data_IF_394171856393
#
_entry.id   IF_394171856393
#
_cell.length_a   1.000
_cell.length_b   1.000
_cell.length_c   1.000
_cell.angle_alpha   90.00
_cell.angle_beta   90.00
_cell.angle_gamma   90.00
#
_symmetry.space_group_name_H-M   'P 1'
#
loop_
_entity.id
_entity.type
_entity.pdbx_description
1 polymer ?
#
# COMPACT_ATOMS: atom_id res chain seq x y z
N UNK A 1 2.93 -43.31 -19.10
CA UNK A 1 3.58 -41.64 -18.85
C UNK A 1 3.00 -40.72 -19.66
N UNK A 2 2.98 -41.21 -20.95
CA UNK A 2 2.52 -40.01 -21.84
C UNK A 2 0.99 -39.86 -21.47
N UNK A 3 0.22 -41.55 -21.92
CA UNK A 3 -1.06 -41.24 -21.84
C UNK A 3 -1.45 -40.91 -20.18
N UNK A 4 -0.83 -40.78 -19.55
CA UNK A 4 -0.78 -40.50 -18.00
C UNK A 4 -0.85 -38.67 -17.78
N UNK A 5 -0.15 -38.71 -18.54
CA UNK A 5 -0.09 -37.05 -18.66
C UNK A 5 -0.88 -36.23 -19.62
N UNK A 6 -1.41 -36.74 -20.63
CA UNK A 6 -2.25 -36.48 -21.42
C UNK A 6 -4.15 -36.72 -21.10
N UNK A 7 -3.77 -37.91 -20.23
CA UNK A 7 -5.14 -37.56 -19.37
C UNK A 7 -5.96 -36.87 -18.26
N UNK A 8 -4.31 -36.04 -17.49
CA UNK A 8 -3.87 -35.17 -16.50
C UNK A 8 -4.04 -34.12 -16.78
N UNK A 9 -3.73 -33.37 -18.28
CA UNK A 9 -3.60 -32.49 -18.99
C UNK A 9 -4.53 -31.45 -18.64
N UNK A 10 -5.83 -31.87 -18.22
CA UNK A 10 -6.75 -30.53 -18.15
C UNK A 10 -7.19 -30.69 -17.17
N UNK A 11 -6.89 -31.79 -15.71
CA UNK A 11 -7.26 -31.90 -14.45
C UNK A 11 -6.45 -30.50 -13.75
N UNK A 12 -6.94 -29.96 -12.95
CA UNK A 12 -5.92 -28.84 -11.95
C UNK A 12 -4.82 -29.49 -11.05
N UNK A 13 -3.88 -28.84 -11.21
CA UNK A 13 -2.93 -30.06 -10.13
C UNK A 13 -2.77 -29.40 -8.94
N UNK A 14 -2.22 -30.26 -7.27
CA UNK A 14 -3.04 -30.13 -6.30
C UNK A 14 -2.80 -28.68 -5.68
N UNK A 15 -1.56 -28.03 -5.90
CA UNK A 15 -1.34 -26.82 -5.88
C UNK A 15 -2.62 -25.78 -6.36
N UNK A 16 -3.21 -25.88 -7.25
CA UNK A 16 -3.68 -25.31 -7.96
C UNK A 16 -5.22 -25.65 -7.07
N UNK A 17 -5.73 -26.45 -7.02
CA UNK A 17 -7.03 -26.91 -6.19
C UNK A 17 -7.13 -26.26 -5.07
N UNK A 18 -5.66 -26.11 -4.09
CA UNK A 18 -5.80 -25.99 -2.59
C UNK A 18 -5.55 -24.37 -2.68
N UNK A 19 -5.06 -23.77 -3.85
CA UNK A 19 -5.22 -22.43 -4.32
C UNK A 19 -6.90 -21.79 -4.16
N UNK A 20 -7.38 -22.49 -5.06
CA UNK A 20 -8.46 -22.27 -5.45
C UNK A 20 -9.71 -22.32 -4.16
N UNK A 21 -9.52 -23.85 -2.98
CA UNK A 21 -10.39 -23.69 -2.29
C UNK A 21 -9.85 -22.24 -1.00
N UNK A 22 -8.62 -22.17 -1.17
CA UNK A 22 -8.31 -21.32 0.38
C UNK A 22 -8.58 -19.52 -0.58
N UNK A 23 -8.90 -19.76 -2.18
CA UNK A 23 -9.80 -18.11 -2.58
C UNK A 23 -11.28 -18.45 -1.92
N UNK A 24 -11.67 -19.69 -2.49
CA UNK A 24 -13.13 -19.36 -1.67
C UNK A 24 -13.38 -19.72 -0.30
N UNK A 25 -12.65 -20.09 0.47
CA UNK A 25 -12.47 -19.99 1.87
C UNK A 25 -12.33 -18.70 2.25
N UNK A 26 -11.68 -18.29 2.59
CA UNK A 26 -10.83 -16.83 2.49
C UNK A 26 -10.95 -15.29 1.74
N UNK A 27 -11.39 -15.28 0.68
CA UNK A 27 -11.55 -14.42 -0.49
C UNK A 27 -13.08 -14.24 -0.64
N UNK A 28 -13.65 -15.28 -1.38
CA UNK A 28 -15.37 -15.42 -1.73
C UNK A 28 -15.97 -16.47 -1.22
N UNK A 29 -16.49 -16.33 0.04
CA UNK A 29 -17.39 -17.35 0.36
C UNK A 29 -18.46 -18.20 -0.20
N UNK A 30 -18.26 -19.51 -0.52
CA UNK A 30 -19.44 -19.62 -1.61
C UNK A 30 -19.28 -19.52 -2.92
N UNK A 31 -17.82 -18.41 -3.27
CA UNK A 31 -17.88 -17.93 -4.96
C UNK A 31 -18.84 -16.97 -4.86
N UNK A 32 -19.68 -16.46 -4.26
CA UNK A 32 -20.90 -15.30 -3.64
C UNK A 32 -20.23 -13.97 -4.33
N UNK A 33 -20.03 -13.32 -3.05
CA UNK A 33 -19.29 -12.06 -3.08
C UNK A 33 -17.83 -11.86 -2.52
N UNK A 34 -17.60 -10.99 -2.83
CA UNK A 34 -15.52 -11.05 -2.50
C UNK A 34 -15.71 -9.88 -1.12
N UNK A 35 -14.48 -10.08 -0.50
CA UNK A 35 -14.16 -9.32 0.48
C UNK A 35 -13.38 -9.03 -0.12
N UNK A 36 -12.62 -7.97 1.58
CA UNK A 36 -11.44 -6.89 0.94
C UNK A 36 -10.02 -7.29 0.52
N UNK A 37 -9.93 -8.67 1.47
CA UNK A 37 -8.57 -9.04 0.95
C UNK A 37 -7.84 -9.18 -0.48
N UNK A 38 -6.64 -9.44 -0.58
CA UNK A 38 -5.76 -8.97 -1.59
C UNK A 38 -4.67 -10.27 -1.97
N UNK A 39 -4.20 -10.50 -2.58
CA UNK A 39 -3.41 -12.05 -2.94
C UNK A 39 -2.18 -11.51 -3.83
N UNK A 40 -1.19 -11.80 -3.61
CA UNK A 40 0.21 -11.95 -4.78
C UNK A 40 0.42 -13.10 -4.83
N UNK A 41 0.59 -13.75 -6.13
CA UNK A 41 0.52 -15.11 -6.55
C UNK A 41 1.78 -14.86 -7.56
N UNK A 42 3.41 -15.31 -6.89
CA UNK A 42 4.63 -15.46 -7.60
C UNK A 42 4.88 -16.87 -8.11
N UNK A 43 5.68 -16.88 -9.35
CA UNK A 43 6.11 -17.90 -10.48
C UNK A 43 6.95 -17.14 -11.36
N UNK A 44 8.45 -17.87 -11.19
CA UNK A 44 9.03 -18.10 -12.02
C UNK A 44 9.05 -17.68 -13.62
N UNK A 45 8.33 -18.90 -14.07
CA UNK A 45 7.53 -19.16 -15.24
C UNK A 45 6.45 -18.50 -15.74
N UNK A 46 6.67 -18.31 -16.80
CA UNK A 46 5.92 -17.23 -17.76
C UNK A 46 4.64 -18.47 -18.23
N UNK A 47 4.53 -19.66 -18.68
CA UNK A 47 4.14 -20.98 -18.91
C UNK A 47 3.07 -21.19 -17.83
N UNK A 48 3.81 -21.38 -16.09
CA UNK A 48 2.83 -21.34 -15.05
C UNK A 48 2.07 -20.48 -14.85
N UNK A 49 2.48 -18.91 -15.31
CA UNK A 49 1.48 -18.08 -14.95
C UNK A 49 0.62 -18.02 -15.93
N UNK A 50 0.28 -18.25 -17.19
CA UNK A 50 -0.75 -18.14 -18.36
C UNK A 50 -1.61 -19.74 -17.95
N UNK A 51 -1.12 -20.29 -16.83
CA UNK A 51 -1.70 -21.58 -16.64
C UNK A 51 -2.60 -21.19 -15.31
N UNK A 52 -2.06 -20.55 -14.10
CA UNK A 52 -2.88 -20.21 -13.41
C UNK A 52 -3.81 -19.25 -13.76
N UNK A 53 -3.48 -18.26 -14.32
CA UNK A 53 -4.45 -17.10 -14.97
C UNK A 53 -5.56 -17.62 -15.40
N UNK A 54 -5.51 -18.91 -16.10
CA UNK A 54 -6.55 -19.65 -17.12
C UNK A 54 -7.62 -20.70 -16.01
N UNK A 55 -7.12 -21.09 -14.95
CA UNK A 55 -7.54 -21.81 -13.75
C UNK A 55 -8.18 -21.25 -12.98
N UNK A 56 -7.49 -19.71 -12.87
CA UNK A 56 -8.56 -18.98 -11.86
C UNK A 56 -9.48 -18.29 -12.41
N UNK A 57 -9.16 -17.83 -13.62
CA UNK A 57 -10.23 -17.15 -14.58
C UNK A 57 -11.60 -17.95 -14.25
N UNK A 58 -11.23 -19.34 -14.48
CA UNK A 58 -12.29 -20.30 -14.81
C UNK A 58 -12.96 -20.61 -13.36
N UNK A 59 -12.28 -20.46 -12.75
CA UNK A 59 -12.29 -20.79 -11.25
C UNK A 59 -13.67 -19.79 -10.58
N UNK A 60 -13.21 -18.29 -10.91
CA UNK A 60 -13.82 -17.10 -10.72
C UNK A 60 -15.21 -16.80 -11.62
N UNK A 61 -15.01 -17.51 -12.73
CA UNK A 61 -16.14 -17.45 -13.66
C UNK A 61 -18.08 -16.69 -13.49
N UNK A 62 -18.13 -17.40 -12.20
CA UNK A 62 -19.48 -16.97 -11.74
C UNK A 62 -19.39 -16.15 -10.76
N UNK A 63 -18.49 -15.56 -9.94
CA UNK A 63 -18.21 -14.63 -9.34
C UNK A 63 -19.10 -13.12 -9.59
N UNK A 64 -18.84 -12.41 -8.64
CA UNK A 64 -19.67 -10.96 -9.16
C UNK A 64 -17.99 -10.40 -9.83
N UNK A 65 -18.03 -9.87 -10.96
CA UNK A 65 -17.03 -8.53 -11.81
C UNK A 65 -15.58 -9.68 -11.59
N UNK A 66 -15.95 -10.87 -12.45
CA UNK A 66 -14.93 -11.84 -12.33
C UNK A 66 -13.93 -11.44 -13.35
N UNK A 67 -14.29 -10.61 -14.35
CA UNK A 67 -12.93 -10.59 -15.74
C UNK A 67 -12.17 -9.16 -14.60
N UNK A 68 -12.77 -8.28 -13.59
CA UNK A 68 -11.71 -7.62 -13.11
C UNK A 68 -11.26 -8.07 -11.71
N UNK A 69 -11.38 -8.92 -11.50
CA UNK A 69 -10.76 -9.63 -10.39
C UNK A 69 -9.32 -9.59 -10.37
N UNK A 70 -8.85 -10.46 -11.70
CA UNK A 70 -7.15 -11.00 -11.45
C UNK A 70 -6.77 -9.67 -12.48
N UNK A 71 -5.48 -9.47 -12.03
CA UNK A 71 -4.26 -8.63 -13.16
C UNK A 71 -3.14 -9.44 -12.98
N UNK A 72 -1.87 -9.23 -14.14
CA UNK A 72 -1.14 -10.11 -14.27
C UNK A 72 0.40 -8.52 -14.83
N UNK A 73 0.93 -8.97 -13.61
CA UNK A 73 2.18 -7.95 -13.88
C UNK A 73 3.39 -8.89 -14.13
N UNK A 74 4.23 -9.00 -15.51
CA UNK A 74 5.10 -9.06 -15.86
C UNK A 74 5.90 -8.49 -16.89
N UNK A 75 7.49 -9.12 -17.06
CA UNK A 75 8.38 -8.05 -17.98
C UNK A 75 7.93 -7.49 -19.15
N UNK A 76 7.09 -8.27 -19.92
CA UNK A 76 6.46 -7.52 -21.15
C UNK A 76 5.32 -6.41 -20.45
N UNK A 77 4.82 -6.45 -19.47
CA UNK A 77 4.07 -5.33 -19.40
C UNK A 77 4.36 -3.56 -19.31
N UNK A 78 3.59 -3.16 -20.34
CA UNK A 78 3.93 -2.23 -20.73
C UNK A 78 4.02 -1.06 -19.59
N UNK A 79 4.51 -0.26 -19.59
CA UNK A 79 4.58 1.27 -18.52
C UNK A 79 3.87 1.24 -17.96
N UNK A 80 2.83 2.12 -18.99
CA UNK A 80 1.18 2.90 -18.68
C UNK A 80 0.67 1.51 -17.72
N UNK A 81 0.55 0.18 -18.12
CA UNK A 81 -0.41 -0.92 -17.67
C UNK A 81 0.59 -1.19 -16.50
N UNK A 82 1.76 -0.87 -16.05
CA UNK A 82 2.36 -1.21 -15.06
C UNK A 82 1.90 -0.23 -13.88
N UNK A 83 1.76 0.74 -13.85
CA UNK A 83 1.34 2.02 -13.56
C UNK A 83 0.21 1.67 -13.01
N UNK A 84 -0.68 1.57 -14.01
CA UNK A 84 -2.60 1.58 -13.63
C UNK A 84 -3.10 0.31 -12.73
N UNK A 85 -2.01 -1.23 -13.16
CA UNK A 85 -2.07 -1.79 -12.06
C UNK A 85 -1.60 -1.78 -10.61
N UNK A 86 -0.63 -0.89 -10.59
CA UNK A 86 -0.27 -0.25 -9.00
C UNK A 86 -1.29 -0.33 -8.14
N UNK A 87 -1.52 0.79 -9.13
CA UNK A 87 -2.64 2.15 -8.50
C UNK A 87 -3.88 0.78 -8.04
N UNK A 88 -4.24 0.39 -9.06
CA UNK A 88 -5.66 -0.50 -8.84
C UNK A 88 -5.50 -1.22 -8.01
N UNK A 89 -4.44 -1.83 -7.38
CA UNK A 89 -3.64 -2.70 -6.41
C UNK A 89 -3.65 -2.23 -5.11
N UNK A 90 -3.16 -1.16 -5.22
CA UNK A 90 -2.73 -0.25 -3.77
C UNK A 90 -4.10 0.40 -3.09
N UNK A 91 -5.36 0.97 -4.17
CA UNK A 91 -6.48 1.82 -4.28
C UNK A 91 -7.61 0.76 -3.19
N UNK A 92 -7.97 1.20 -2.52
CA UNK A 92 -9.11 1.14 -1.59
C UNK A 92 -9.87 -0.17 -1.76
N UNK A 93 -9.71 -1.72 -1.44
CA UNK A 93 -10.69 -2.52 -2.01
C UNK A 93 -12.08 -2.51 -2.40
N UNK A 94 -12.74 -1.29 -1.43
CA UNK A 94 -14.11 -1.04 -1.41
C UNK A 94 -14.61 -0.29 -2.92
N UNK A 95 -13.15 0.86 -3.32
CA UNK A 95 -13.26 1.21 -4.35
C UNK A 95 -12.37 0.73 -6.04
N UNK A 96 -11.66 -0.51 -5.83
CA UNK A 96 -11.67 -1.01 -6.91
C UNK A 96 -11.63 -2.57 -6.79
N UNK A 97 -12.15 -3.34 -7.84
CA UNK A 97 -12.65 -4.88 -7.64
C UNK A 97 -11.16 -6.00 -7.87
N UNK A 98 -10.28 -5.60 -7.73
CA UNK A 98 -8.82 -6.23 -8.09
C UNK A 98 -8.53 -6.87 -7.34
N UNK A 99 -8.31 -8.12 -6.98
CA UNK A 99 -8.28 -9.10 -5.54
C UNK A 99 -7.02 -10.00 -5.74
N UNK A 100 -6.69 -10.38 -7.30
CA UNK A 100 -5.12 -11.53 -7.21
C UNK A 100 -4.56 -10.87 -8.12
N UNK A 101 -3.10 -10.49 -7.79
CA UNK A 101 -2.32 -10.40 -8.55
C UNK A 101 -1.17 -11.85 -9.05
N UNK A 102 -1.33 -11.52 -10.45
CA UNK A 102 -0.21 -12.91 -10.59
C UNK A 102 0.89 -12.11 -11.19
N UNK A 103 1.90 -12.04 -10.66
CA UNK A 103 3.79 -11.72 -10.87
C UNK A 103 4.64 -12.48 -11.47
N UNK A 104 5.14 -12.65 -12.50
CA UNK A 104 6.69 -13.34 -12.39
C UNK A 104 7.56 -12.29 -12.40
N UNK A 105 8.84 -12.82 -11.84
CA UNK A 105 9.65 -12.86 -11.69
C UNK A 105 10.75 -11.25 -12.17
N UNK A 106 10.29 -11.53 -13.83
CA UNK A 106 10.92 -10.45 -14.94
C UNK A 106 10.57 -8.93 -14.52
N UNK A 107 9.42 -9.00 -13.85
CA UNK A 107 8.99 -7.74 -13.45
C UNK A 107 9.10 -7.19 -12.11
N UNK A 108 10.18 -7.67 -11.20
CA UNK A 108 10.01 -8.15 -9.69
C UNK A 108 10.59 -6.27 -9.15
N UNK A 109 11.25 -5.51 -9.70
CA UNK A 109 11.94 -3.99 -9.84
C UNK A 109 10.92 -3.29 -8.97
N UNK A 110 10.99 -2.62 -7.82
CA UNK A 110 10.24 -1.21 -7.56
C UNK A 110 8.38 -0.91 -7.47
N UNK A 111 7.89 -2.75 -6.89
CA UNK A 111 6.95 -2.66 -7.06
C UNK A 111 6.39 -2.63 -5.14
N UNK A 112 5.94 -1.39 -4.56
CA UNK A 112 5.54 -1.59 -3.56
C UNK A 112 3.47 -1.81 -3.38
N UNK A 113 3.90 -3.28 -2.89
CA UNK A 113 2.10 -3.46 -2.78
C UNK A 113 1.00 -3.78 -1.83
N UNK A 114 1.95 -2.90 -0.51
CA UNK A 114 1.73 -3.72 1.02
C UNK A 114 0.43 -2.83 1.18
N UNK A 115 -0.08 -1.83 0.50
CA UNK A 115 -1.33 -1.27 1.06
C UNK A 115 -2.89 -1.99 1.70
N UNK A 116 -2.85 -2.71 0.88
CA UNK A 116 -4.13 -3.56 0.77
C UNK A 116 -3.78 -5.32 1.05
N UNK A 117 -1.98 -5.35 0.92
CA UNK A 117 -2.15 -6.94 0.56
C UNK A 117 -1.12 -7.37 1.53
N UNK A 118 -1.75 -8.16 2.64
CA UNK A 118 -1.15 -8.86 3.68
C UNK A 118 -0.94 -10.71 2.78
N UNK A 119 -1.15 -11.55 1.91
CA UNK A 119 -1.30 -12.57 1.48
C UNK A 119 -0.44 -12.56 0.27
N UNK A 120 0.37 -13.48 0.37
CA UNK A 120 1.79 -14.02 -0.72
C UNK A 120 2.36 -15.30 -1.12
N UNK A 121 1.41 -16.03 -2.18
CA UNK A 121 2.02 -17.23 -2.31
C UNK A 121 3.15 -17.64 -3.59
N UNK A 122 3.88 -17.92 -3.12
CA UNK A 122 5.16 -19.09 -3.85
C UNK A 122 4.41 -19.96 -4.36
N UNK A 123 4.45 -20.15 -5.91
CA UNK A 123 3.86 -21.35 -6.71
C UNK A 123 4.96 -21.98 -6.82
N UNK A 124 6.26 -21.06 -7.14
CA UNK A 124 7.59 -22.19 -7.41
C UNK A 124 8.29 -21.32 -6.26
N UNK A 125 9.27 -22.39 -5.59
CA UNK A 125 10.05 -21.02 -4.46
C UNK A 125 11.56 -21.08 -5.19
N UNK A 126 12.10 -20.07 -5.17
CA UNK A 126 13.28 -19.36 -6.16
C UNK A 126 14.42 -20.55 -5.24
N UNK A 127 15.35 -21.05 -5.82
CA UNK A 127 16.57 -21.62 -5.08
C UNK A 127 17.65 -20.57 -4.38
N UNK A 128 17.56 -19.56 -5.24
CA UNK A 128 18.13 -18.13 -4.18
C UNK A 128 17.36 -17.86 -3.17
N UNK A 129 17.85 -17.62 -1.92
CA UNK A 129 17.10 -16.79 -0.93
C UNK A 129 17.24 -15.68 -0.78
N UNK A 130 18.11 -14.41 -1.82
CA UNK A 130 18.25 -13.18 -1.62
C UNK A 130 16.48 -13.51 -2.64
N UNK A 131 16.48 -13.97 -3.74
CA UNK A 131 15.10 -13.39 -4.42
C UNK A 131 13.87 -14.02 -3.63
N UNK A 132 14.14 -14.97 -2.92
CA UNK A 132 13.25 -14.98 -1.99
C UNK A 132 12.56 -14.22 -1.30
N UNK A 133 13.42 -13.08 -0.40
CA UNK A 133 13.46 -12.25 0.37
C UNK A 133 12.77 -10.88 -0.36
N UNK A 134 13.11 -10.87 -1.50
CA UNK A 134 13.11 -10.18 -2.14
C UNK A 134 11.49 -9.87 -3.27
N UNK A 135 10.75 -11.52 -3.03
CA UNK A 135 9.19 -11.34 -3.02
C UNK A 135 9.13 -11.40 -1.67
N UNK A 136 9.32 -11.73 -0.80
CA UNK A 136 8.30 -11.31 0.73
C UNK A 136 8.09 -10.07 1.16
N UNK A 137 9.86 -8.93 0.18
CA UNK A 137 9.44 -8.00 1.10
C UNK A 137 8.41 -6.94 0.05
N UNK A 138 8.01 -7.44 -0.71
CA UNK A 138 7.13 -6.93 -1.87
C UNK A 138 5.42 -6.43 -1.19
N UNK A 139 5.90 -7.25 0.43
CA UNK A 139 4.48 -6.96 1.27
C UNK A 139 5.03 -6.83 2.58
N UNK A 140 5.97 -7.55 2.98
CA UNK A 140 6.62 -7.18 4.16
C UNK A 140 7.66 -6.33 4.03
N UNK A 141 7.44 -5.11 4.96
CA UNK A 141 8.28 -3.79 4.94
C UNK A 141 7.60 -2.90 5.33
N UNK A 142 8.32 -1.74 6.07
CA UNK A 142 7.97 -0.92 7.00
C UNK A 142 6.70 -0.18 6.51
N UNK A 143 5.50 0.45 7.01
CA UNK A 143 4.60 1.01 6.59
C UNK A 143 3.49 -0.19 5.64
N UNK A 144 3.56 -1.62 6.32
CA UNK A 144 2.42 -2.17 6.28
C UNK A 144 1.79 -2.42 7.33
N UNK A 145 -0.02 -2.04 6.67
CA UNK A 145 -0.98 -1.98 7.76
C UNK A 145 -1.49 -3.44 8.38
N UNK A 146 -1.18 -4.45 7.91
CA UNK A 146 -1.86 -5.54 8.14
C UNK A 146 -0.92 -6.03 9.45
N UNK A 147 -1.09 -6.40 10.97
CA UNK A 147 -0.41 -7.04 11.63
C UNK A 147 0.53 -8.52 11.34
N UNK A 148 0.40 -8.99 10.75
CA UNK A 148 0.74 -10.22 10.12
C UNK A 148 -0.11 -10.77 8.56
N UNK A 149 1.91 -10.73 8.20
CA UNK A 149 2.18 -11.28 6.70
C UNK A 149 2.27 -12.74 6.81
N UNK A 150 1.49 -12.74 5.44
CA UNK A 150 1.11 -14.38 5.27
C UNK A 150 2.18 -15.07 3.87
N UNK A 151 3.17 -15.09 4.16
CA UNK A 151 3.84 -16.20 3.01
C UNK A 151 4.18 -16.98 2.91
N UNK A 152 3.11 -18.05 2.13
CA UNK A 152 2.71 -19.05 1.65
C UNK A 152 4.24 -19.95 0.64
N UNK A 153 4.13 -21.09 1.11
CA UNK A 153 5.32 -21.90 -0.05
C UNK A 153 5.38 -23.36 -0.64
N UNK A 154 4.82 -23.44 -1.27
CA UNK A 154 4.20 -24.88 -2.09
C UNK A 154 5.28 -25.79 -2.53
N UNK A 155 4.89 -27.01 -2.01
CA UNK A 155 6.23 -27.91 -1.82
C UNK A 155 5.41 -29.63 -2.16
N UNK A 156 6.19 -30.14 -3.14
CA UNK A 156 5.63 -31.86 -3.13
C UNK A 156 6.59 -32.34 -1.69
N UNK A 157 5.88 -33.19 -0.75
CA UNK A 157 6.33 -34.14 0.11
C UNK A 157 7.21 -35.18 -0.54
N UNK A 158 7.05 -35.53 -1.32
CA UNK A 158 7.34 -36.60 -2.20
C UNK A 158 8.70 -36.59 -3.33
N UNK A 159 8.97 -35.13 -3.65
CA UNK A 159 9.83 -35.06 -4.15
C UNK A 159 10.85 -34.56 -3.69
N UNK A 160 12.32 -35.40 -3.81
CA UNK A 160 13.54 -35.12 -3.00
C UNK A 160 13.81 -33.16 -2.85
N UNK A 161 14.23 -32.64 -3.90
CA UNK A 161 14.70 -31.12 -4.57
C UNK A 161 13.55 -30.36 -3.51
N UNK A 162 12.70 -30.51 -3.41
CA UNK A 162 11.13 -29.94 -2.93
C UNK A 162 11.86 -29.97 -1.08
N UNK A 163 12.53 -31.37 -0.33
CA UNK A 163 12.86 -31.07 1.21
C UNK A 163 14.10 -29.54 1.54
N UNK A 164 14.92 -29.61 0.22
CA UNK A 164 15.65 -28.93 -0.06
C UNK A 164 15.15 -27.50 0.24
N UNK A 165 14.34 -27.03 -0.69
CA UNK A 165 13.39 -25.56 -0.44
C UNK A 165 13.09 -25.49 0.89
N UNK A 166 11.97 -26.69 1.35
CA UNK A 166 11.48 -26.47 2.63
C UNK A 166 12.21 -26.40 4.09
N UNK A 167 13.92 -26.62 3.85
CA UNK A 167 15.00 -26.44 4.58
C UNK A 167 15.46 -25.07 4.41
N UNK A 168 15.18 -24.55 3.09
CA UNK A 168 16.25 -23.29 2.84
C UNK A 168 14.98 -22.16 3.44
N UNK A 169 13.56 -22.09 3.27
CA UNK A 169 12.59 -21.33 3.54
C UNK A 169 12.99 -21.34 5.12
N UNK A 170 12.64 -22.54 6.22
CA UNK A 170 12.81 -22.59 7.37
C UNK A 170 13.82 -21.83 7.41
N UNK A 171 15.50 -22.16 6.87
CA UNK A 171 16.37 -21.28 7.61
C UNK A 171 16.12 -19.84 6.96
N UNK A 172 15.59 -19.28 6.04
CA UNK A 172 15.47 -18.10 5.40
C UNK A 172 14.42 -17.36 7.01
N UNK A 173 13.57 -17.90 7.31
CA UNK A 173 12.84 -17.47 8.35
C UNK A 173 13.29 -17.61 10.04
N UNK A 174 13.95 -18.40 10.23
CA UNK A 174 14.76 -18.09 11.41
C UNK A 174 15.80 -17.27 11.39
N UNK A 175 16.44 -17.10 10.46
CA UNK A 175 17.23 -16.03 10.54
C UNK A 175 16.90 -14.61 10.60
N UNK A 176 15.78 -14.32 9.28
CA UNK A 176 14.78 -13.44 9.72
C UNK A 176 13.93 -12.85 10.89
N UNK A 177 13.64 -14.22 11.70
CA UNK A 177 13.47 -13.76 13.28
C UNK A 177 14.65 -13.26 14.45
N UNK A 178 15.83 -13.72 13.91
CA UNK A 178 16.73 -12.99 15.03
C UNK A 178 16.84 -11.99 14.80
N UNK A 179 17.61 -11.34 12.96
CA UNK A 179 18.27 -10.60 12.88
C UNK A 179 17.24 -9.29 12.09
N UNK A 180 16.05 -9.42 12.28
CA UNK A 180 14.80 -8.54 11.61
C UNK A 180 15.19 -8.39 9.94
N UNK A 181 16.41 -8.55 9.19
CA UNK A 181 16.61 -8.56 8.00
C UNK A 181 17.13 -9.52 7.17
N UNK A 182 17.05 -10.27 6.52
CA UNK A 182 18.17 -11.05 5.85
C UNK A 182 19.39 -10.11 5.33
N UNK A 183 20.42 -9.61 6.45
CA UNK A 183 21.55 -9.24 6.21
C UNK A 183 22.53 -10.17 4.82
N UNK A 184 22.87 -9.42 3.99
CA UNK A 184 23.76 -9.47 2.60
C UNK A 184 24.20 -10.70 2.87
N UNK A 185 24.82 -11.34 3.98
CA UNK A 185 26.16 -11.93 4.14
C UNK A 185 25.63 -13.55 4.12
N UNK A 186 24.72 -13.79 3.87
CA UNK A 186 24.30 -14.82 4.32
C UNK A 186 23.74 -15.74 2.90
N UNK A 187 22.89 -14.33 1.98
CA UNK A 187 22.73 -14.89 0.57
C UNK A 187 24.05 -15.23 0.03
N UNK A 188 25.02 -14.57 0.38
CA UNK A 188 26.27 -15.41 -0.31
C UNK A 188 26.76 -16.45 0.19
N UNK A 189 26.92 -17.37 1.42
CA UNK A 189 26.92 -18.62 1.83
C UNK A 189 25.89 -19.70 1.50
N UNK A 190 24.61 -18.95 1.52
CA UNK A 190 23.62 -20.10 0.53
C UNK A 190 23.85 -20.22 -0.57
N UNK A 191 23.39 -19.13 -1.30
CA UNK A 191 23.91 -18.99 -2.64
C UNK A 191 25.44 -19.88 -3.64
N UNK A 192 26.19 -19.97 -2.24
CA UNK A 192 27.11 -20.38 -3.26
C UNK A 192 27.13 -21.94 -2.41
N UNK A 193 26.21 -22.20 -1.54
CA UNK A 193 26.34 -24.04 -1.18
C UNK A 193 25.19 -24.58 -2.46
N UNK A 194 24.44 -23.94 -2.92
CA UNK A 194 23.67 -23.77 -3.68
C UNK A 194 24.14 -23.75 -5.74
N UNK A 195 25.17 -23.05 -5.85
CA UNK A 195 26.11 -23.14 -7.17
C UNK A 195 26.50 -24.32 -7.42
N UNK A 196 26.70 -25.39 -7.05
CA UNK A 196 27.23 -27.09 -7.14
C UNK A 196 26.08 -27.47 -8.09
N UNK A 197 24.61 -27.11 -7.79
CA UNK A 197 23.58 -27.49 -8.10
C UNK A 197 23.18 -28.65 -7.32
N UNK A 198 22.26 -29.13 -6.90
CA UNK A 198 21.41 -30.25 -6.39
C UNK A 198 21.35 -31.40 -6.97
N UNK A 199 22.57 -32.73 -6.13
CA UNK A 199 22.38 -34.09 -6.43
C UNK A 199 22.17 -34.71 -6.02
N UNK A 200 20.82 -36.14 -6.81
CA UNK A 200 20.30 -37.15 -5.71
C UNK A 200 21.09 -37.29 -4.60
N UNK A 201 23.01 -37.97 -4.40
CA UNK A 201 23.25 -38.43 -3.80
C UNK A 201 24.02 -37.63 -3.10
N UNK A 202 23.71 -36.47 -3.07
CA UNK A 202 24.29 -34.99 -1.74
C UNK A 202 22.88 -34.68 -1.24
N UNK A 203 21.62 -35.09 -1.62
CA UNK A 203 20.72 -34.39 -0.51
C UNK A 203 20.84 -33.97 0.83
N UNK A 204 20.15 -35.40 1.64
CA UNK A 204 20.45 -35.09 2.84
C UNK A 204 21.61 -34.40 3.65
N UNK A 205 23.15 -34.50 2.82
CA UNK A 205 23.95 -33.57 3.26
C UNK A 205 23.62 -32.20 3.11
N UNK A 206 23.56 -31.95 2.07
CA UNK A 206 22.75 -30.44 1.60
C UNK A 206 22.20 -29.75 2.40
N UNK A 207 20.87 -30.74 2.88
CA UNK A 207 19.76 -30.25 3.96
C UNK A 207 20.14 -30.31 4.81
N UNK A 208 21.31 -30.65 5.52
CA UNK A 208 22.11 -30.65 6.98
C UNK A 208 23.03 -29.47 6.91
N UNK A 209 23.14 -29.38 5.92
CA UNK A 209 24.35 -28.02 5.74
C UNK A 209 23.98 -26.57 5.61
N UNK A 210 22.38 -27.01 5.31
CA UNK A 210 21.27 -25.53 5.14
C UNK A 210 20.73 -25.20 6.62
N UNK A 211 20.50 -26.68 7.33
CA UNK A 211 20.03 -26.50 8.96
C UNK A 211 21.33 -25.92 9.77
N UNK A 212 22.43 -26.36 9.36
CA UNK A 212 23.63 -26.20 10.34
C UNK A 212 24.31 -24.21 9.84
N UNK A 213 23.55 -23.77 8.38
CA UNK A 213 24.73 -22.54 7.74
C UNK A 213 23.90 -21.38 8.72
N UNK A 214 24.97 -21.27 9.59
CA UNK A 214 24.68 -20.41 10.54
C UNK A 214 25.54 -19.08 10.49
N UNK A 215 25.11 -17.88 11.14
CA UNK A 215 25.76 -16.87 11.31
C UNK A 215 26.92 -16.83 12.38
N UNK A 216 28.27 -16.19 11.66
CA UNK A 216 29.29 -16.58 12.59
C UNK A 216 29.12 -15.37 13.53
N UNK A 217 29.63 -15.57 14.76
CA UNK A 217 29.30 -15.03 15.85
C UNK A 217 29.50 -13.36 15.99
N UNK A 218 30.70 -13.23 15.28
CA UNK A 218 31.36 -11.95 14.88
C UNK A 218 30.09 -11.14 14.05
N UNK A 219 29.62 -11.32 12.94
CA UNK A 219 28.54 -10.85 12.06
C UNK A 219 27.35 -10.90 12.96
N UNK A 220 27.09 -12.08 14.03
CA UNK A 220 25.83 -11.85 14.66
C UNK A 220 25.88 -10.55 15.49
N UNK A 221 26.97 -10.38 16.04
CA UNK A 221 27.48 -9.23 17.15
C UNK A 221 27.41 -8.04 16.40
N UNK A 222 27.92 -7.97 15.11
CA UNK A 222 27.98 -6.71 14.14
C UNK A 222 26.18 -6.60 13.62
N UNK A 223 25.69 -7.24 13.23
CA UNK A 223 24.01 -7.25 13.14
C UNK A 223 23.51 -6.56 14.28
N UNK A 224 23.52 -7.05 15.51
CA UNK A 224 22.99 -6.79 16.52
C UNK A 224 23.12 -5.36 17.44
N UNK A 225 24.63 -5.09 16.56
CA UNK A 225 24.85 -3.42 17.53
C UNK A 225 23.83 -2.58 16.07
N UNK A 226 23.99 -3.04 14.84
CA UNK A 226 23.26 -1.99 13.89
C UNK A 226 21.93 -1.83 14.46
N UNK A 227 21.72 -3.55 14.91
CA UNK A 227 19.94 -3.04 15.39
C UNK A 227 20.10 -2.10 16.53
N UNK A 228 21.27 -2.53 17.53
CA UNK A 228 20.51 -1.60 18.43
C UNK A 228 20.85 0.30 18.16
N UNK A 229 21.67 0.21 17.10
CA UNK A 229 21.75 2.06 16.40
C UNK A 229 20.93 2.22 15.51
N UNK A 230 19.71 1.32 15.46
CA UNK A 230 18.60 1.65 14.95
C UNK A 230 17.56 2.08 15.73
N UNK A 231 17.66 1.41 17.12
CA UNK A 231 16.51 1.38 17.73
C UNK A 231 16.76 2.66 18.45
N UNK A 232 18.44 3.50 18.81
CA UNK A 232 18.50 4.12 19.61
C UNK A 232 17.98 5.73 18.63
N UNK A 233 18.52 5.02 17.00
CA UNK A 233 17.97 6.19 15.82
C UNK A 233 16.52 6.45 16.07
N UNK A 234 15.35 5.34 15.94
CA UNK A 234 14.24 5.48 16.40
C UNK A 234 13.52 6.00 17.28
N UNK A 235 14.20 5.64 18.42
CA UNK A 235 13.65 6.74 20.16
C UNK A 235 14.33 7.85 20.22
N UNK A 236 15.55 8.12 19.63
CA UNK A 236 15.69 10.02 19.50
C UNK A 236 14.87 10.16 18.29
N UNK A 237 14.12 9.87 17.34
CA UNK A 237 12.98 10.29 16.31
C UNK A 237 11.99 10.77 16.70
N UNK A 238 11.44 9.26 17.74
CA UNK A 238 10.16 9.62 18.96
C UNK A 238 10.31 10.94 19.65
N UNK A 239 11.05 10.91 19.86
CA UNK A 239 11.73 12.16 20.79
C UNK A 239 11.79 13.29 20.45
N UNK A 240 11.98 13.82 19.14
CA UNK A 240 11.80 14.52 18.58
C UNK A 240 11.06 15.03 17.78
N UNK A 241 10.01 13.90 17.59
CA UNK A 241 8.55 14.07 16.83
C UNK A 241 7.22 14.52 18.12
N UNK A 242 7.65 13.92 19.36
CA UNK A 242 6.89 14.75 20.64
C UNK A 242 7.77 15.85 20.90
N UNK A 243 8.57 16.53 20.85
CA UNK A 243 9.25 17.49 20.94
C UNK A 243 8.71 18.57 19.96
N UNK A 244 8.52 18.22 18.44
CA UNK A 244 7.70 19.08 17.70
C UNK A 244 6.22 19.25 17.72
N UNK A 245 5.45 18.05 18.37
CA UNK A 245 4.18 18.03 18.79
C UNK A 245 3.87 19.10 19.79
N UNK A 246 4.92 18.94 20.72
CA UNK A 246 4.66 20.05 22.02
C UNK A 246 4.99 21.52 21.38
N UNK A 247 5.83 21.73 20.46
CA UNK A 247 6.54 23.07 19.94
C UNK A 247 5.06 23.76 19.36
N UNK A 248 4.54 22.58 18.48
CA UNK A 248 3.38 22.91 17.57
C UNK A 248 2.11 23.52 18.44
N UNK A 249 2.03 22.13 19.68
CA UNK A 249 0.99 22.61 20.17
C UNK A 249 0.71 23.77 21.41
N UNK A 250 2.22 24.82 21.62
CA UNK A 250 2.34 25.71 22.09
C UNK A 250 2.30 26.64 21.27
N UNK A 251 2.90 26.97 20.39
CA UNK A 251 2.51 27.92 18.91
C UNK A 251 0.41 28.23 18.67
N UNK A 252 0.19 26.86 18.72
CA UNK A 252 -1.47 26.89 18.92
C UNK A 252 -1.80 27.63 19.42
N UNK A 253 -1.92 27.01 20.92
CA UNK A 253 -1.99 28.23 22.00
C UNK A 253 -1.71 29.37 22.24
N UNK A 254 -0.12 29.74 21.95
CA UNK A 254 0.22 31.04 22.01
C UNK A 254 -0.46 32.24 20.80
N UNK A 255 -0.76 31.46 20.02
CA UNK A 255 -1.34 32.45 18.66
C UNK A 255 -2.96 32.74 18.77
N UNK A 256 -3.76 31.43 19.36
CA UNK A 256 -4.98 31.21 19.87
C UNK A 256 -5.49 31.32 18.23
N UNK A 257 -4.93 30.51 17.66
CA UNK A 257 -5.64 29.63 16.70
C UNK A 257 -6.32 28.11 16.67
N UNK A 258 -7.94 28.72 16.97
CA UNK A 258 -8.63 27.89 17.24
C UNK A 258 -9.35 27.32 16.19
N UNK A 259 -9.03 25.84 15.47
CA UNK A 259 -10.08 25.36 14.64
C UNK A 259 -11.37 26.00 14.20
N UNK A 260 -12.09 25.56 15.31
CA UNK A 260 -13.72 26.60 14.95
C UNK A 260 -13.29 28.01 14.74
N UNK A 261 -12.63 28.88 14.99
CA UNK A 261 -12.74 30.13 14.77
C UNK A 261 -12.05 30.36 13.14
N UNK A 262 -10.94 29.23 12.73
CA UNK A 262 -10.15 29.46 11.34
C UNK A 262 -11.95 28.94 10.22
N UNK A 263 -12.06 27.92 10.56
CA UNK A 263 -13.37 27.66 10.08
C UNK A 263 -14.51 28.30 10.06
N UNK A 264 -14.60 29.49 11.37
CA UNK A 264 -15.49 30.38 11.14
C UNK A 264 -15.37 31.70 10.17
N UNK A 265 -14.11 32.03 10.09
CA UNK A 265 -13.12 33.04 9.49
C UNK A 265 -13.45 32.75 7.66
N UNK A 266 -13.24 31.10 7.51
CA UNK A 266 -13.65 30.83 5.90
C UNK A 266 -15.13 31.02 5.61
N UNK A 267 -16.24 30.43 6.59
CA UNK A 267 -17.56 30.75 5.93
C UNK A 267 -18.31 32.02 6.09
N UNK A 268 -17.11 32.92 6.91
CA UNK A 268 -17.83 34.60 7.04
C UNK A 268 -17.05 35.32 5.26
N UNK A 269 -16.01 34.50 5.27
CA UNK A 269 -15.48 34.96 3.66
C UNK A 269 -16.09 34.50 2.52
N UNK A 270 -16.64 33.09 3.06
CA UNK A 270 -17.65 32.85 2.15
C UNK A 270 -19.19 33.58 1.87
N UNK A 271 -19.66 33.86 3.11
CA UNK A 271 -20.73 34.97 3.28
C UNK A 271 -20.69 36.26 2.49
N UNK A 272 -19.65 36.74 2.62
CA UNK A 272 -18.91 37.89 2.11
C UNK A 272 -18.76 37.98 0.26
N UNK A 273 -18.88 36.40 0.00
CA UNK A 273 -18.83 36.50 -1.68
C UNK A 273 -20.18 36.15 -2.15
N UNK A 274 -21.22 35.92 -0.76
CA UNK A 274 -22.61 35.65 -1.31
C UNK A 274 -22.36 34.11 -1.46
N UNK A 275 -21.78 33.38 -0.91
CA UNK A 275 -21.77 31.86 -1.12
C UNK A 275 -22.22 31.09 -0.56
N UNK A 276 -22.62 29.97 -0.32
CA UNK A 276 -22.74 28.97 0.90
C UNK A 276 -21.86 29.06 2.03
N UNK A 277 -22.18 28.55 2.90
CA UNK A 277 -21.22 28.74 4.45
C UNK A 277 -20.54 26.91 4.25
N UNK A 278 -19.67 26.58 4.98
CA UNK A 278 -19.15 25.36 4.86
C UNK A 278 -20.56 24.39 5.88
N UNK A 279 -20.77 23.51 5.21
CA UNK A 279 -22.29 22.81 6.04
C UNK A 279 -21.50 21.32 6.30
N UNK A 280 -21.83 20.73 7.59
CA UNK A 280 -21.25 19.42 7.54
C UNK A 280 -21.74 18.09 6.85
N UNK A 281 -20.54 18.06 6.41
CA UNK A 281 -20.35 16.88 5.92
C UNK A 281 -21.28 15.54 6.19
N UNK A 282 -22.58 14.68 5.13
CA UNK A 282 -23.14 13.75 6.15
C UNK A 282 -22.91 12.41 6.43
N UNK A 283 -21.64 12.10 6.62
CA UNK A 283 -20.70 11.15 6.82
C UNK A 283 -20.11 11.71 8.70
N UNK A 284 -20.59 11.21 9.28
CA UNK A 284 -20.33 11.09 10.40
C UNK A 284 -18.84 10.61 11.24
N UNK A 285 -17.67 10.64 9.84
CA UNK A 285 -16.54 9.92 10.30
C UNK A 285 -15.65 10.96 10.94
N UNK A 286 -14.67 10.78 11.99
CA UNK A 286 -13.95 11.39 12.42
C UNK A 286 -12.71 11.30 11.40
N UNK A 287 -12.22 12.39 11.21
CA UNK A 287 -12.15 14.00 11.49
C UNK A 287 -13.42 14.61 11.01
N UNK A 288 -13.84 15.22 11.65
CA UNK A 288 -15.22 15.99 11.12
C UNK A 288 -15.32 16.78 9.74
N UNK A 289 -16.07 16.03 8.48
CA UNK A 289 -15.56 16.36 7.41
C UNK A 289 -16.53 17.88 6.70
N UNK A 290 -16.24 18.69 6.10
CA UNK A 290 -17.44 19.75 6.21
C UNK A 290 -17.32 19.81 4.47
N UNK A 291 -18.71 19.84 4.07
CA UNK A 291 -18.81 19.96 2.21
C UNK A 291 -18.40 21.62 1.98
N UNK A 292 -17.43 21.51 0.92
CA UNK A 292 -16.94 23.32 0.24
C UNK A 292 -18.47 23.83 -1.13
N UNK A 293 -18.44 24.15 -0.70
CA UNK A 293 -19.11 25.06 -2.09
C UNK A 293 -18.65 25.43 -3.47
N UNK A 294 -19.92 24.55 -4.69
CA UNK A 294 -18.90 24.91 -5.76
C UNK A 294 -18.58 26.43 -6.10
N UNK A 295 -17.60 26.88 -6.65
CA UNK A 295 -17.34 28.57 -6.37
C UNK A 295 -16.80 28.25 -8.02
N UNK A 296 -17.00 27.42 -8.89
CA UNK A 296 -16.69 26.78 -10.35
C UNK A 296 -16.73 28.25 -11.40
N UNK A 297 -18.45 28.61 -11.53
CA UNK A 297 -18.84 29.23 -11.94
C UNK A 297 -18.52 30.83 -11.93
N UNK A 298 -17.51 31.17 -11.09
CA UNK A 298 -17.46 32.67 -10.57
C UNK A 298 -16.35 33.03 -11.41
N UNK A 299 -15.81 34.42 -11.93
CA UNK A 299 -14.39 34.57 -13.00
C UNK A 299 -13.18 34.41 -11.88
N UNK A 300 -12.52 33.51 -12.40
CA UNK A 300 -10.99 32.96 -11.75
C UNK A 300 -10.98 32.64 -10.70
N UNK A 301 -11.77 31.19 -10.05
CA UNK A 301 -12.18 30.34 -9.26
C UNK A 301 -11.92 29.01 -9.43
N UNK A 302 -12.27 28.80 -11.15
CA UNK A 302 -12.27 27.44 -10.97
C UNK A 302 -10.39 27.11 -10.88
N UNK A 303 -9.70 27.38 -11.66
CA UNK A 303 -8.05 27.07 -10.63
C UNK A 303 -7.89 27.05 -9.30
N UNK A 304 -8.48 27.58 -9.05
CA UNK A 304 -8.27 27.80 -7.30
C UNK A 304 -9.13 26.59 -6.27
N UNK A 305 -10.24 26.19 -6.93
CA UNK A 305 -11.06 24.61 -6.61
C UNK A 305 -10.51 23.85 -7.02
N UNK A 306 -10.03 23.66 -8.48
CA UNK A 306 -9.04 22.53 -9.14
C UNK A 306 -8.02 22.03 -8.01
N UNK A 307 -7.50 22.69 -6.73
CA UNK A 307 -7.07 21.80 -5.41
C UNK A 307 -7.59 21.40 -4.52
N UNK A 308 -8.81 21.05 -4.71
CA UNK A 308 -9.73 20.16 -3.70
C UNK A 308 -10.14 18.93 -4.77
N UNK A 309 -9.68 19.41 -5.80
CA UNK A 309 -10.33 18.01 -6.86
C UNK A 309 -8.91 16.63 -6.29
N UNK A 310 -9.79 15.74 -6.93
CA UNK A 310 -8.41 14.31 -7.22
C UNK A 310 -7.59 15.09 -8.12
N UNK A 311 -6.22 14.52 -8.48
CA UNK A 311 -5.65 14.75 -9.42
C UNK A 311 -5.82 14.25 -10.57
N UNK A 312 -5.52 15.17 -11.79
CA UNK A 312 -5.62 14.26 -13.16
C UNK A 312 -5.02 13.65 -13.87
N UNK A 313 -5.95 12.61 -14.54
CA UNK A 313 -4.79 11.61 -14.94
C UNK A 313 -4.35 12.08 -15.95
N UNK A 314 -3.36 11.32 -16.62
CA UNK A 314 -2.47 11.57 -17.82
C UNK A 314 -3.27 11.70 -18.55
N UNK A 315 -3.43 12.86 -19.79
CA UNK A 315 -4.09 12.71 -21.20
C UNK A 315 -5.82 12.92 -20.98
N UNK A 316 -6.24 13.14 -19.70
CA UNK A 316 -7.54 13.65 -19.40
C UNK A 316 -7.71 14.60 -19.98
N UNK A 317 -8.87 15.78 -20.76
CA UNK A 317 -9.23 16.94 -20.86
C UNK A 317 -9.16 17.71 -19.71
N UNK A 318 -9.32 19.01 -19.61
CA UNK A 318 -9.14 19.62 -18.50
C UNK A 318 -10.78 19.31 -18.30
N UNK A 319 -11.72 19.73 -19.43
CA UNK A 319 -12.80 20.02 -18.55
C UNK A 319 -13.75 18.13 -18.57
N UNK A 320 -13.35 17.43 -18.96
CA UNK A 320 -13.68 16.01 -18.63
C UNK A 320 -13.34 15.81 -17.17
N UNK A 321 -12.02 16.02 -16.93
CA UNK A 321 -11.61 15.93 -15.73
C UNK A 321 -12.32 16.51 -14.42
N UNK A 322 -12.53 17.81 -15.03
CA UNK A 322 -13.38 18.94 -13.88
C UNK A 322 -14.92 18.48 -13.74
N UNK A 323 -15.60 17.89 -14.65
CA UNK A 323 -16.54 17.08 -14.49
C UNK A 323 -16.91 15.98 -14.07
N UNK A 324 -15.72 15.38 -14.43
CA UNK A 324 -15.88 13.47 -13.49
C UNK A 324 -15.29 13.74 -11.70
N UNK A 325 -14.50 14.95 -12.05
CA UNK A 325 -13.59 14.66 -10.45
C UNK A 325 -14.47 15.64 -9.54
N UNK A 326 -15.38 16.07 -8.60
CA UNK A 326 -15.67 16.53 -7.86
C UNK A 326 -15.09 17.34 -6.26
N UNK A 327 -15.41 18.41 -6.60
CA UNK A 327 -15.03 18.69 -4.81
C UNK A 327 -14.76 18.18 -3.62
N UNK A 328 -13.62 17.35 -3.25
CA UNK A 328 -13.93 16.60 -2.31
C UNK A 328 -14.34 17.47 -1.16
N UNK A 329 -14.54 16.62 0.13
CA UNK A 329 -14.86 17.11 1.62
C UNK A 329 -13.70 17.39 1.94
N UNK A 330 -13.23 18.69 2.99
CA UNK A 330 -12.59 19.28 3.39
C UNK A 330 -12.46 19.03 5.33
N UNK A 331 -11.33 18.89 5.98
CA UNK A 331 -10.74 18.72 7.06
C UNK A 331 -9.86 20.09 7.58
N UNK A 332 -10.23 20.05 9.09
CA UNK A 332 -8.82 21.18 9.54
C UNK A 332 -8.29 20.35 10.69
N UNK A 333 -8.12 19.19 10.91
CA UNK A 333 -7.42 18.22 11.70
C UNK A 333 -6.53 17.32 10.60
N UNK A 334 -5.53 17.07 10.98
CA UNK A 334 -4.92 15.37 10.14
C UNK A 334 -5.93 14.42 10.15
N UNK A 335 -6.06 13.85 9.29
CA UNK A 335 -6.98 12.76 9.26
C UNK A 335 -5.86 11.37 9.40
N UNK A 336 -4.86 11.36 9.66
CA UNK A 336 -4.39 10.55 10.19
C UNK A 336 -3.57 9.50 8.86
N UNK A 337 -4.46 9.30 8.15
CA UNK A 337 -4.05 8.74 6.72
C UNK A 337 -4.06 9.62 5.38
N UNK A 338 -2.68 9.55 4.65
CA UNK A 338 -3.03 10.12 3.33
C UNK A 338 -3.81 9.23 2.45
N UNK A 339 -5.12 10.25 2.47
CA UNK A 339 -5.78 9.40 0.70
C UNK A 339 -6.23 10.15 0.08
N UNK A 340 -7.08 9.62 -0.78
CA UNK A 340 -7.18 11.20 -1.84
C UNK A 340 -9.29 11.52 -1.45
N UNK A 341 -9.54 10.63 -0.50
CA UNK A 341 -10.82 10.90 0.02
C UNK A 341 -11.64 12.52 0.67
N UNK A 342 -10.07 13.03 1.09
CA UNK A 342 -10.57 14.47 1.59
C UNK A 342 -9.04 15.45 1.85
N UNK A 343 -9.60 16.74 2.06
CA UNK A 343 -8.54 17.38 1.98
C UNK A 343 -8.55 18.67 2.80
N UNK A 344 -7.04 18.27 3.33
CA UNK A 344 -6.93 19.27 4.83
C UNK A 344 -6.31 20.56 4.40
N UNK A 345 -7.46 21.48 4.71
CA UNK A 345 -6.96 23.30 4.80
C UNK A 345 -6.17 23.62 5.85
N UNK A 346 -5.60 23.72 5.34
CA UNK A 346 -4.70 24.96 6.79
C UNK A 346 -4.15 26.45 5.83
N UNK A 347 -3.44 27.25 6.65
CA UNK A 347 -3.13 28.21 6.26
C UNK A 347 -2.71 28.94 5.06
N UNK A 348 -2.05 28.15 4.74
CA UNK A 348 -1.13 27.88 3.35
C UNK A 348 -1.61 27.43 2.10
N UNK A 349 -3.18 26.80 2.25
CA UNK A 349 -3.92 26.02 1.21
C UNK A 349 -4.19 27.24 0.57
N UNK A 350 -3.98 27.38 -0.63
CA UNK A 350 -4.37 27.94 -1.90
C UNK A 350 -5.77 28.76 -1.55
N UNK A 351 -6.86 28.36 -1.62
CA UNK A 351 -8.25 28.37 -1.14
C UNK A 351 -7.95 29.07 -0.32
N UNK A 352 -7.89 29.10 0.77
CA UNK A 352 -7.71 29.51 2.34
C UNK A 352 -7.29 31.00 1.86
N UNK A 353 -5.46 30.74 1.45
CA UNK A 353 -5.20 32.08 1.18
C UNK A 353 -6.01 33.29 0.33
N UNK A 354 -6.23 32.62 -0.89
CA UNK A 354 -7.82 33.55 -1.50
C UNK A 354 -8.62 34.19 -0.60
N UNK A 355 -9.23 33.12 0.47
CA UNK A 355 -10.44 33.67 0.91
C UNK A 355 -10.12 34.72 2.29
N UNK A 356 -8.82 33.71 2.69
CA UNK A 356 -8.93 34.91 4.15
C UNK A 356 -8.24 36.39 3.68
N UNK A 357 -7.61 36.17 1.92
CA UNK A 357 -6.65 37.62 1.24
C UNK A 357 -7.96 38.61 1.08
N UNK A 358 -9.23 38.02 0.35
CA UNK A 358 -10.42 38.79 0.68
C UNK A 358 -11.20 38.84 2.14
N UNK A 359 -10.92 38.54 3.14
CA UNK A 359 -11.96 38.76 4.15
C UNK A 359 -10.82 39.78 4.82
N UNK A 360 -10.06 40.00 4.55
CA UNK A 360 -9.21 40.84 5.04
C UNK A 360 -9.49 42.16 4.35
N UNK A 361 -9.52 41.99 2.97
CA UNK A 361 -9.46 43.06 2.34
C UNK A 361 -10.79 43.79 2.25
N UNK A 362 -11.81 42.81 2.14
CA UNK A 362 -13.08 43.69 2.26
C UNK A 362 -13.76 43.67 3.49
N UNK A 363 -13.14 43.22 4.86
CA UNK A 363 -13.84 43.38 5.80
C UNK A 363 -13.16 44.24 7.05
N UNK A 364 -12.00 45.06 6.76
CA UNK A 364 -11.46 46.05 6.95
C UNK A 364 -12.26 47.29 6.15
N UNK A 365 -12.84 47.40 5.03
CA UNK A 365 -13.73 47.80 4.51
C UNK A 365 -15.22 48.33 5.08
N UNK A 366 -15.74 46.93 4.84
CA UNK A 366 -17.29 46.90 4.91
C UNK A 366 -17.50 47.04 6.77
N UNK A 367 -16.93 46.75 7.45
CA UNK A 367 -17.58 46.41 8.85
C UNK A 367 -16.34 46.93 9.63
N UNK A 368 -15.53 48.24 9.21
CA UNK A 368 -14.48 48.99 10.18
C UNK A 368 -13.67 48.07 11.10
N UNK A 369 -13.37 47.09 10.36
CA UNK A 369 -12.02 46.21 11.44
C UNK A 369 -11.14 46.78 12.16
N UNK A 370 -11.36 47.76 11.67
CA UNK A 370 -9.38 49.15 12.14
C UNK A 370 -9.78 49.48 13.49
N UNK A 371 -11.14 49.23 14.14
CA UNK A 371 -11.46 49.86 15.43
C UNK A 371 -11.26 48.38 16.38
N UNK A 372 -11.71 47.23 15.92
CA UNK A 372 -11.88 45.94 16.35
C UNK A 372 -10.30 45.93 17.00
N UNK A 373 -9.98 46.45 18.16
CA UNK A 373 -8.43 46.16 19.08
C UNK A 373 -8.68 44.84 19.40
N UNK A 374 -7.64 44.00 19.54
CA UNK A 374 -6.92 43.05 19.38
C UNK A 374 -7.16 42.68 21.34
N UNK A 375 -8.60 42.41 22.17
CA UNK A 375 -8.11 42.67 23.47
C UNK A 375 -7.51 41.18 23.59
N UNK A 376 -6.37 41.09 24.09
CA UNK A 376 -5.72 39.89 24.54
C UNK A 376 -6.59 39.39 25.84
N UNK A 377 -7.64 38.34 25.72
CA UNK A 377 -7.96 37.90 26.91
C UNK A 377 -6.76 36.88 28.13
N UNK A 378 -6.85 37.19 28.68
CA UNK A 378 -5.95 37.05 30.24
C UNK A 378 -5.75 35.62 30.35
#
# INVERSE_FOLDING_TARGET
MTALAEGSRTLPDAKVRYLIEWIRDNMCPGLSEWNDRRVILFTEWEDTRRYLQQQLEAAIARTDRAGERIAVYQGSTAPDKRETIKRAFNADPKQHPLRILIATDAAREGLNLQAHCSHLFHFDVPWNPGRMEQRNGRIDRKLQPAPVVHCYYFFYRDRPEDRILAALVRKTNTIREELGSLAQVIDGRLSTLLKGGIRRAGLLQLEADIGQADIDAEQRATVEEELEDAREREDALRHQVDSLRNMLDRSRKFVGLREDDFRAALSCSLDLLSADKLSPSSNGKEPRRYDFPVLDQRPGWADTMDSLRTLRKPGQKLFEWRRDSPIRPVVFEDPGEVTDEVVQLHLEHRVVQRLLGRFAAQGFVQHDLSRACLAQSQ
#
